data_IF_464311885461
#
_entry.id   IF_464311885461
#
_cell.length_a   1.000
_cell.length_b   1.000
_cell.length_c   1.000
_cell.angle_alpha   90.00
_cell.angle_beta   90.00
_cell.angle_gamma   90.00
#
_symmetry.space_group_name_H-M   'P 1'
#
loop_
_entity.id
_entity.type
_entity.pdbx_description
1 polymer ?
#
# COMPACT_ATOMS: atom_id res chain seq x y z
N UNK A 1 -27.28 7.94 -8.28
CA UNK A 1 -26.31 6.46 -9.31
C UNK A 1 -24.67 6.97 -9.78
N UNK A 2 -24.45 6.40 -10.05
CA UNK A 2 -22.92 6.18 -10.61
C UNK A 2 -22.27 7.48 -10.50
N UNK A 3 -21.46 7.49 -9.21
CA UNK A 3 -20.21 7.91 -8.93
C UNK A 3 -18.90 7.02 -9.46
N UNK A 4 -18.70 7.14 -11.39
CA UNK A 4 -17.95 6.56 -11.67
C UNK A 4 -16.84 7.13 -12.00
N UNK A 5 -16.09 6.50 -10.58
CA UNK A 5 -14.54 7.05 -10.30
C UNK A 5 -14.06 6.17 -10.95
N UNK A 6 -13.38 6.04 -12.49
CA UNK A 6 -12.21 5.38 -13.09
C UNK A 6 -11.33 5.31 -12.59
N UNK A 7 -11.35 4.07 -11.24
CA UNK A 7 -10.14 3.79 -11.34
C UNK A 7 -9.46 2.60 -11.53
N UNK A 8 -8.72 2.91 -12.50
CA UNK A 8 -7.60 2.86 -13.55
C UNK A 8 -6.17 2.53 -12.70
N UNK A 9 -6.41 3.47 -11.55
CA UNK A 9 -5.47 3.46 -10.44
C UNK A 9 -5.46 2.33 -9.22
N UNK A 10 -4.86 1.63 -8.71
CA UNK A 10 -5.09 0.29 -7.72
C UNK A 10 -5.40 1.22 -6.50
N UNK A 11 -5.65 -0.15 -5.46
CA UNK A 11 -5.62 0.37 -4.03
C UNK A 11 -4.76 1.19 -3.41
N UNK A 12 -4.53 2.40 -2.90
CA UNK A 12 -3.39 2.93 -2.61
C UNK A 12 -3.15 2.92 -0.84
N UNK A 13 -1.88 1.88 -0.67
CA UNK A 13 -1.72 1.74 0.76
C UNK A 13 -0.57 3.01 0.89
N UNK A 14 -1.14 2.89 2.68
CA UNK A 14 -0.39 3.90 3.71
C UNK A 14 0.35 2.94 4.76
N UNK A 15 1.53 3.38 4.74
CA UNK A 15 2.77 3.09 5.78
C UNK A 15 2.58 3.56 7.26
N UNK A 16 1.76 2.81 8.01
CA UNK A 16 1.83 2.85 9.59
C UNK A 16 3.12 3.38 10.27
N UNK A 17 4.14 2.55 9.32
CA UNK A 17 5.28 2.74 10.63
C UNK A 17 6.55 2.76 9.57
N UNK A 18 7.65 3.17 10.05
CA UNK A 18 9.20 3.07 9.48
C UNK A 18 9.09 1.27 9.28
N UNK A 19 9.69 1.15 7.80
CA UNK A 19 10.25 -0.12 7.53
C UNK A 19 11.44 -0.42 6.56
N UNK A 20 12.17 -1.24 7.09
CA UNK A 20 12.90 -1.16 6.19
C UNK A 20 13.27 -2.80 5.87
N UNK A 21 12.76 -2.86 4.65
CA UNK A 21 12.36 -4.52 4.01
C UNK A 21 14.40 -5.06 3.64
N UNK A 22 14.00 -6.28 3.60
CA UNK A 22 15.20 -7.20 2.91
C UNK A 22 14.83 -7.70 1.86
N UNK A 23 15.71 -7.96 1.03
CA UNK A 23 15.71 -8.77 -0.36
C UNK A 23 15.14 -8.00 -1.41
N UNK A 24 13.50 -9.22 -1.07
CA UNK A 24 12.43 -8.61 -2.17
C UNK A 24 11.23 -8.01 -1.60
N UNK A 25 11.60 -7.43 -0.08
CA UNK A 25 10.77 -6.10 0.57
C UNK A 25 10.93 -5.35 0.06
N UNK A 26 10.04 -4.10 0.06
CA UNK A 26 10.26 -3.03 0.09
C UNK A 26 10.43 -2.22 1.10
N UNK A 27 11.26 -1.01 1.45
CA UNK A 27 11.70 -0.21 2.38
C UNK A 27 10.73 1.00 2.46
N UNK A 28 10.05 1.40 3.32
CA UNK A 28 8.85 2.97 3.09
C UNK A 28 8.70 3.05 4.64
N UNK A 29 8.82 4.15 4.56
CA UNK A 29 8.36 5.03 6.42
C UNK A 29 6.92 5.79 6.21
N UNK A 30 6.44 5.79 7.73
CA UNK A 30 5.24 6.33 7.96
C UNK A 30 4.94 7.17 7.18
N UNK A 31 3.13 7.37 6.82
CA UNK A 31 2.71 8.19 5.74
C UNK A 31 3.27 7.97 4.43
N UNK A 32 4.50 7.18 3.81
CA UNK A 32 4.28 6.51 3.30
C UNK A 32 3.38 6.07 1.80
N UNK A 33 2.97 6.34 0.84
CA UNK A 33 1.96 5.96 -0.48
C UNK A 33 2.65 5.36 -1.24
N UNK A 34 1.83 3.51 -1.40
CA UNK A 34 2.31 2.53 -2.21
C UNK A 34 1.00 2.23 -2.93
N UNK A 35 1.21 1.81 -3.89
CA UNK A 35 0.10 0.95 -4.76
C UNK A 35 0.23 -0.36 -4.47
N UNK A 36 -0.93 -0.86 -4.64
CA UNK A 36 -1.52 -2.22 -4.58
C UNK A 36 -1.12 -2.75 -5.75
N UNK A 37 -0.57 -3.49 -5.90
CA UNK A 37 0.07 -4.64 -7.01
C UNK A 37 -0.57 -6.01 -6.99
N UNK A 38 -0.38 -7.04 -5.62
CA UNK A 38 -0.36 -7.95 -5.35
C UNK A 38 -1.20 -8.63 -4.02
N UNK A 39 -2.20 -8.73 -3.96
CA UNK A 39 -2.50 -8.96 -2.44
C UNK A 39 -3.27 -10.85 -2.26
N UNK A 40 -2.66 -11.51 -3.19
CA UNK A 40 -2.69 -12.86 -3.44
C UNK A 40 -2.30 -13.89 -1.99
N UNK A 41 -1.59 -12.91 -1.23
CA UNK A 41 -0.98 -13.82 0.14
C UNK A 41 -1.51 -13.02 1.17
N UNK A 42 -1.40 -13.76 2.16
CA UNK A 42 -2.23 -12.94 3.36
C UNK A 42 -1.53 -12.03 4.16
N UNK A 43 -0.25 -12.27 4.42
CA UNK A 43 0.32 -11.88 5.12
C UNK A 43 1.34 -10.74 4.60
N UNK A 44 1.53 -11.52 3.34
CA UNK A 44 2.74 -10.00 2.90
C UNK A 44 1.91 -9.80 1.00
N UNK A 45 1.92 -8.45 1.18
CA UNK A 45 1.22 -7.72 -0.23
C UNK A 45 2.41 -7.17 -1.11
N UNK A 46 2.47 -7.78 -2.41
CA UNK A 46 3.51 -7.17 -3.42
C UNK A 46 2.94 -5.56 -3.82
N UNK A 47 3.55 -4.56 -3.36
CA UNK A 47 3.48 -3.05 -3.64
C UNK A 47 4.42 -2.47 -4.47
N UNK A 48 4.09 -1.19 -4.96
CA UNK A 48 4.81 -0.40 -5.52
C UNK A 48 5.07 0.75 -4.91
N UNK A 49 6.09 1.49 -4.43
CA UNK A 49 6.37 3.28 -3.83
C UNK A 49 5.95 3.78 -4.51
N UNK A 50 5.13 4.83 -4.59
CA UNK A 50 4.45 5.77 -5.01
C UNK A 50 5.69 6.74 -5.78
N UNK A 51 6.54 7.43 -4.46
CA UNK A 51 7.68 8.12 -4.51
C UNK A 51 8.86 7.78 -5.11
N UNK A 52 9.43 6.64 -4.89
CA UNK A 52 10.61 6.14 -5.82
C UNK A 52 10.57 5.17 -6.56
N UNK A 53 9.07 4.71 -6.75
CA UNK A 53 9.03 3.96 -8.18
C UNK A 53 9.65 2.32 -7.89
N UNK A 54 10.00 1.62 -6.86
CA UNK A 54 10.28 0.47 -6.37
C UNK A 54 9.45 -0.74 -5.90
N UNK A 55 9.69 -1.53 -6.18
CA UNK A 55 8.52 -2.64 -6.10
C UNK A 55 9.05 -3.71 -4.93
N UNK A 56 8.03 -4.18 -4.52
CA UNK A 56 8.40 -5.35 -3.29
C UNK A 56 7.48 -5.70 -1.92
N UNK A 57 7.61 -6.69 -1.73
CA UNK A 57 6.36 -7.06 -0.62
C UNK A 57 6.76 -6.37 0.61
N UNK A 58 5.59 -5.90 1.32
CA UNK A 58 5.42 -5.57 2.29
C UNK A 58 4.42 -6.50 3.68
N UNK A 59 4.86 -6.16 4.74
CA UNK A 59 3.68 -7.01 5.66
C UNK A 59 2.56 -6.03 5.82
N UNK A 60 1.50 -7.08 5.64
CA UNK A 60 0.08 -6.46 6.31
C UNK A 60 0.01 -5.24 7.29
N UNK A 61 0.45 -6.25 8.46
CA UNK A 61 0.54 -5.23 9.61
C UNK A 61 1.33 -3.96 9.83
N UNK A 62 1.76 -3.36 8.83
CA UNK A 62 2.73 -2.24 9.06
C UNK A 62 1.98 -1.54 7.80
N UNK A 63 0.80 -1.54 7.02
CA UNK A 63 0.17 -0.67 6.27
C UNK A 63 -0.87 -0.75 6.34
N UNK A 64 -1.87 0.31 5.91
CA UNK A 64 -3.52 0.24 5.48
C UNK A 64 -3.62 0.85 4.40
N UNK A 65 -5.06 0.69 4.00
CA UNK A 65 -5.83 1.45 3.11
C UNK A 65 -5.76 2.59 2.97
N UNK A 66 -5.11 3.30 2.21
CA UNK A 66 -5.80 5.07 2.37
C UNK A 66 -7.34 5.47 2.48
N UNK A 67 -8.05 4.58 1.87
CA UNK A 67 -9.57 4.83 2.50
C UNK A 67 -10.06 3.98 3.29
N UNK A 68 -10.21 3.16 3.97
CA UNK A 68 -9.90 2.69 5.74
C UNK A 68 -9.60 3.84 6.46
N UNK A 69 -8.88 4.77 6.08
CA UNK A 69 -8.35 5.66 7.38
C UNK A 69 -9.42 6.39 7.01
N UNK A 70 -10.58 7.05 6.52
CA UNK A 70 -12.01 7.66 6.08
C UNK A 70 -13.03 7.43 6.99
N UNK A 71 -13.14 6.55 7.43
CA UNK A 71 -13.93 5.79 8.33
C UNK A 71 -13.92 5.57 9.48
N UNK A 72 -13.91 6.85 10.33
CA UNK A 72 -14.41 7.39 11.92
C UNK A 72 -15.37 8.13 12.15
N UNK A 73 -16.32 8.32 11.98
CA UNK A 73 -17.57 9.40 11.98
C UNK A 73 -17.41 9.85 13.73
#
# INVERSE_FOLDING_TARGET
PTETTNNAGGEVLIGLYDYTGRNNELSFQKNDKMTMIDKSDAEWWYVRHNTTGEEGFVPYNYITIADSLETKP
#
